data_IF_199974702445
#
_entry.id   IF_199974702445
#
_cell.length_a   1.000
_cell.length_b   1.000
_cell.length_c   1.000
_cell.angle_alpha   90.00
_cell.angle_beta   90.00
_cell.angle_gamma   90.00
#
_symmetry.space_group_name_H-M   'P 1'
#
loop_
_entity.id
_entity.type
_entity.pdbx_description
1 polymer ?
#
# COMPACT_ATOMS: atom_id res chain seq x y z
N UNK A 1 -12.01 11.32 -31.53
CA UNK A 1 -11.36 11.27 -29.99
C UNK A 1 -10.17 11.54 -30.83
N UNK A 2 -9.43 12.83 -30.38
CA UNK A 2 -8.11 13.17 -30.01
C UNK A 2 -7.47 11.79 -29.36
N UNK A 3 -6.41 11.01 -30.10
CA UNK A 3 -5.55 10.17 -29.40
C UNK A 3 -4.59 10.65 -28.55
N UNK A 4 -4.95 10.20 -27.34
CA UNK A 4 -3.83 10.21 -26.49
C UNK A 4 -2.51 10.52 -26.57
N UNK A 5 -1.74 11.91 -26.56
CA UNK A 5 -0.44 11.63 -26.98
C UNK A 5 0.63 11.30 -26.25
N UNK A 6 0.72 10.21 -25.50
CA UNK A 6 1.25 9.22 -24.48
C UNK A 6 2.52 9.28 -24.47
N UNK A 7 3.44 10.13 -25.29
CA UNK A 7 4.97 10.31 -25.58
C UNK A 7 4.88 11.75 -25.16
N UNK A 8 4.14 13.06 -25.24
CA UNK A 8 4.13 13.98 -24.38
C UNK A 8 4.21 14.01 -23.40
N UNK A 9 5.98 14.63 -22.88
CA UNK A 9 6.14 14.90 -21.70
C UNK A 9 5.29 15.38 -20.43
N UNK A 10 4.31 16.70 -21.24
CA UNK A 10 3.38 16.93 -20.62
C UNK A 10 2.46 16.67 -20.24
N UNK A 11 1.72 15.28 -20.36
CA UNK A 11 0.77 14.25 -20.48
C UNK A 11 1.29 13.58 -18.95
N UNK A 12 2.17 13.79 -18.70
CA UNK A 12 2.81 13.12 -17.21
C UNK A 12 3.22 14.22 -16.04
N UNK A 13 2.85 15.32 -16.46
CA UNK A 13 3.07 16.31 -15.54
C UNK A 13 2.64 15.81 -13.93
N UNK A 14 1.69 15.58 -13.96
CA UNK A 14 0.85 14.91 -12.41
C UNK A 14 1.17 13.82 -12.00
N UNK A 15 2.19 12.86 -12.86
CA UNK A 15 2.78 12.03 -12.12
C UNK A 15 3.99 11.82 -11.66
N UNK A 16 4.62 12.88 -12.01
CA UNK A 16 5.99 13.53 -11.34
C UNK A 16 5.40 13.96 -9.81
N UNK A 17 4.16 14.55 -9.36
CA UNK A 17 3.49 14.74 -8.46
C UNK A 17 3.25 13.85 -7.45
N UNK A 18 2.88 12.58 -7.97
CA UNK A 18 3.03 11.36 -7.52
C UNK A 18 4.15 10.91 -6.79
N UNK A 19 4.16 10.61 -5.10
CA UNK A 19 5.60 10.03 -4.84
C UNK A 19 5.93 9.13 -5.22
N UNK A 20 7.05 8.90 -5.66
CA UNK A 20 7.91 7.51 -6.52
C UNK A 20 7.41 6.42 -5.31
N UNK A 21 7.01 6.37 -4.21
CA UNK A 21 6.58 5.29 -3.43
C UNK A 21 4.75 4.60 -3.86
N UNK A 22 3.97 5.66 -4.42
CA UNK A 22 2.83 5.76 -4.69
C UNK A 22 3.16 4.68 -5.93
N UNK A 23 3.87 5.12 -7.07
CA UNK A 23 3.65 4.63 -8.23
C UNK A 23 4.28 3.06 -7.93
N UNK A 24 5.29 3.41 -7.46
CA UNK A 24 6.51 1.80 -7.05
C UNK A 24 4.73 0.75 -6.34
N UNK A 25 3.79 1.29 -5.38
CA UNK A 25 2.94 0.60 -5.11
C UNK A 25 1.47 0.33 -5.83
N UNK A 26 1.34 1.28 -6.89
CA UNK A 26 0.69 0.85 -7.79
C UNK A 26 1.02 -0.35 -8.64
N UNK A 27 1.98 -0.24 -9.16
CA UNK A 27 2.79 -1.17 -9.55
C UNK A 27 2.54 -3.08 -9.17
N UNK A 28 3.13 -2.41 -7.84
CA UNK A 28 3.18 -3.80 -6.92
C UNK A 28 2.01 -4.52 -6.67
N UNK A 29 1.31 -3.87 -6.09
CA UNK A 29 -0.59 -4.28 -5.81
C UNK A 29 -1.17 -4.67 -6.88
N UNK A 30 -0.76 -4.60 -8.54
CA UNK A 30 -1.29 -4.91 -9.66
C UNK A 30 -0.52 -6.19 -9.36
N UNK A 31 0.32 -7.20 -9.00
CA UNK A 31 1.42 -7.99 -9.43
C UNK A 31 0.36 -9.44 -8.58
N UNK A 32 -0.15 -10.11 -9.93
CA UNK A 32 -0.44 -11.06 -9.14
C UNK A 32 -0.03 -12.24 -8.26
N UNK A 33 0.94 -12.51 -8.35
CA UNK A 33 2.21 -13.60 -6.77
C UNK A 33 1.87 -12.33 -5.25
N UNK A 34 1.85 -10.84 -5.70
CA UNK A 34 1.77 -10.35 -4.78
C UNK A 34 0.49 -9.97 -4.11
N UNK A 35 -1.19 -10.36 -4.84
CA UNK A 35 -2.10 -10.17 -4.42
C UNK A 35 -2.40 -11.74 -3.97
N UNK A 36 -1.86 -12.88 -4.51
CA UNK A 36 -1.70 -14.22 -3.65
C UNK A 36 -0.94 -14.40 -2.32
N UNK A 37 0.05 -13.76 -2.28
CA UNK A 37 1.04 -13.84 -1.14
C UNK A 37 0.33 -13.03 0.01
N UNK A 38 -0.84 -11.68 -0.37
CA UNK A 38 -1.04 -11.15 0.25
C UNK A 38 -2.20 -11.69 1.11
N UNK A 39 -3.33 -12.39 0.17
CA UNK A 39 -4.33 -12.79 0.20
C UNK A 39 -4.20 -14.22 1.46
N UNK A 40 -3.13 -14.86 1.52
CA UNK A 40 -2.49 -15.84 2.27
C UNK A 40 -2.07 -15.85 3.61
N UNK A 41 -1.54 -14.42 3.59
CA UNK A 41 -0.89 -14.05 4.73
C UNK A 41 -1.93 -13.17 5.43
N UNK A 42 -2.95 -12.53 4.81
CA UNK A 42 -4.36 -11.84 5.48
C UNK A 42 -5.02 -12.82 6.39
N UNK A 43 -5.34 -13.82 5.63
CA UNK A 43 -5.95 -15.13 5.89
C UNK A 43 -5.67 -16.19 6.85
N UNK A 44 -4.45 -16.15 7.50
CA UNK A 44 -3.15 -16.72 8.11
C UNK A 44 -3.25 -15.56 9.24
N UNK A 45 -3.83 -16.46 11.02
CA UNK A 45 -2.88 -15.62 11.94
C UNK A 45 -2.01 -15.19 11.82
N UNK A 46 -1.12 -14.00 11.78
CA UNK A 46 0.20 -13.76 11.20
C UNK A 46 1.17 -14.60 11.78
N UNK A 47 1.76 -15.94 11.22
CA UNK A 47 2.65 -16.74 12.19
C UNK A 47 3.60 -15.36 11.48
N UNK A 48 4.88 -15.85 12.40
CA UNK A 48 6.15 -14.67 12.52
C UNK A 48 7.30 -15.10 11.25
N UNK A 49 6.95 -16.98 10.93
CA UNK A 49 7.00 -17.11 9.69
C UNK A 49 7.16 -16.21 8.42
N UNK A 50 5.97 -17.05 8.26
CA UNK A 50 4.90 -16.37 6.86
C UNK A 50 5.59 -14.46 7.05
N UNK A 51 5.13 -13.75 7.99
CA UNK A 51 5.47 -12.39 7.99
C UNK A 51 7.08 -12.24 7.27
N UNK A 52 8.40 -13.03 7.75
CA UNK A 52 9.83 -12.90 7.18
C UNK A 52 9.78 -13.28 5.74
N UNK A 53 9.60 -14.56 5.36
CA UNK A 53 9.34 -14.54 4.10
C UNK A 53 8.55 -13.95 3.10
N UNK A 54 7.29 -13.27 3.25
CA UNK A 54 7.47 -11.92 2.61
C UNK A 54 7.61 -10.76 2.80
N UNK A 55 8.72 -10.21 3.93
CA UNK A 55 8.79 -9.12 3.83
C UNK A 55 10.50 -9.15 2.92
N UNK A 56 10.99 -10.78 2.71
CA UNK A 56 12.10 -10.86 1.99
C UNK A 56 11.87 -10.69 0.73
N UNK A 57 10.95 -10.72 0.33
CA UNK A 57 10.50 -11.26 -0.84
C UNK A 57 10.03 -10.03 -1.41
N UNK A 58 9.21 -8.95 -0.41
CA UNK A 58 8.34 -8.01 -1.44
C UNK A 58 9.41 -6.91 -0.79
N UNK A 59 9.74 -6.72 0.57
CA UNK A 59 10.38 -5.37 1.35
C UNK A 59 9.35 -5.16 1.98
N UNK A 60 8.27 -5.23 2.01
CA UNK A 60 6.91 -4.79 2.77
C UNK A 60 6.89 -5.30 4.15
N UNK A 61 6.59 -4.49 5.35
CA UNK A 61 6.30 -4.58 6.56
C UNK A 61 5.38 -4.01 7.40
N UNK A 62 4.54 -4.81 7.14
CA UNK A 62 2.93 -4.23 7.98
C UNK A 62 2.88 -4.39 9.56
N UNK A 63 2.25 -3.01 9.83
CA UNK A 63 2.69 -3.01 11.71
C UNK A 63 1.00 -3.69 11.82
N UNK A 64 1.71 -5.01 12.58
CA UNK A 64 -0.16 -5.69 12.81
C UNK A 64 -1.13 -4.59 13.64
N UNK A 65 -2.32 -5.03 13.39
CA UNK A 65 -2.97 -4.27 13.87
C UNK A 65 -2.89 -4.31 15.72
N UNK A 66 -2.40 -3.63 16.38
CA UNK A 66 -2.08 -3.80 18.20
C UNK A 66 -3.70 -3.73 18.69
N UNK A 67 -4.11 -4.75 19.11
CA UNK A 67 -5.06 -4.77 19.59
C UNK A 67 -5.40 -4.02 21.03
N UNK A 68 -4.49 -2.60 21.02
CA UNK A 68 -4.84 -2.03 22.09
C UNK A 68 -5.33 -0.62 21.77
N UNK A 69 -6.00 -0.03 21.70
CA UNK A 69 -6.53 1.09 21.26
C UNK A 69 -8.03 1.73 21.35
N UNK A 70 -8.80 1.00 22.39
CA UNK A 70 -9.78 1.37 23.03
C UNK A 70 -9.56 2.68 24.01
N UNK A 71 -9.43 3.89 23.22
CA UNK A 71 -9.78 5.24 24.35
C UNK A 71 -10.44 6.18 23.88
N UNK A 72 -11.71 6.29 24.04
CA UNK A 72 -12.43 7.56 24.16
C UNK A 72 -11.55 9.07 24.43
N UNK A 73 -11.67 9.72 23.35
CA UNK A 73 -12.00 11.00 23.95
C UNK A 73 -12.53 11.77 22.75
N UNK A 74 -13.68 12.38 23.58
CA UNK A 74 -15.05 13.30 23.01
C UNK A 74 -13.87 14.58 23.15
N UNK A 75 -13.83 15.31 22.05
CA UNK A 75 -14.42 16.76 21.83
C UNK A 75 -13.37 17.56 23.03
N UNK A 76 -12.14 18.44 22.05
CA UNK A 76 -12.52 20.11 22.74
C UNK A 76 -12.91 20.61 21.57
N UNK A 77 -13.51 21.17 21.51
CA UNK A 77 -14.48 22.82 21.27
C UNK A 77 -15.72 23.05 21.59
N UNK A 78 -15.34 24.13 22.60
CA UNK A 78 -14.40 25.45 22.56
C UNK A 78 -15.35 26.04 21.76
N UNK A 79 -16.56 26.45 22.22
CA UNK A 79 -17.39 28.05 21.66
C UNK A 79 -18.85 27.86 22.28
#
# INVERSE_FOLDING_TARGET
>A
MPGADWRSESAYGEVRQAEAADIAWEWLRRDGEYQKAFTALAGSELSSAASDDFRRKWGLTFCSRSEKGVRQTSRFLGA
#
